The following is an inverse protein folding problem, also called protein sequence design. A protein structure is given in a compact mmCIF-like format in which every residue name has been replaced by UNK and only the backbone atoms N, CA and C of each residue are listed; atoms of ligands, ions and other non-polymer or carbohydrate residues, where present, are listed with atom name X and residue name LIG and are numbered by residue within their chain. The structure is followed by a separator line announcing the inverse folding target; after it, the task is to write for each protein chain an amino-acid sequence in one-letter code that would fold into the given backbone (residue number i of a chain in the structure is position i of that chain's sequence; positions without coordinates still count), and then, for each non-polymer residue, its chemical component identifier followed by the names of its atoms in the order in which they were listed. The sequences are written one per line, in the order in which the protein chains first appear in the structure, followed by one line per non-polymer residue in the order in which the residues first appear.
data_IF_001266788411
#
_entry.id   IF_001266788411
#
_cell.length_a   1.000
_cell.length_b   1.000
_cell.length_c   1.000
_cell.angle_alpha   90.00
_cell.angle_beta   90.00
_cell.angle_gamma   90.00
#
_symmetry.space_group_name_H-M   'P 1'
#
loop_
_entity.id
_entity.type
_entity.pdbx_description
1 polymer ?
#
# COMPACT_ATOMS: atom_id res chain seq x y z
N UNK A 1 -1.73 10.69 -10.58
CA UNK A 1 -0.88 9.49 -10.14
C UNK A 1 -1.57 8.83 -9.05
N UNK A 2 -2.15 7.61 -9.16
CA UNK A 2 -2.71 6.52 -8.38
C UNK A 2 -1.45 5.96 -7.78
N UNK A 3 -0.91 5.83 -6.48
CA UNK A 3 -0.34 4.18 -5.84
C UNK A 3 -0.98 3.58 -4.78
N UNK A 4 -0.78 2.03 -5.09
CA UNK A 4 -1.68 1.77 -4.41
C UNK A 4 -0.17 1.17 -3.34
N UNK A 5 -0.59 0.87 -2.17
CA UNK A 5 0.70 0.35 -0.89
C UNK A 5 0.04 -0.87 -0.70
N UNK A 6 0.55 -2.18 -1.15
CA UNK A 6 0.33 -3.49 -0.03
C UNK A 6 -0.13 -3.43 1.40
N UNK A 7 -0.72 -4.34 1.79
CA UNK A 7 -0.71 -4.32 3.57
C UNK A 7 0.46 -3.97 4.42
N UNK A 8 1.31 -4.62 3.80
CA UNK A 8 2.34 -5.20 5.03
C UNK A 8 3.41 -3.39 4.83
N UNK A 9 3.51 -3.04 3.71
CA UNK A 9 3.51 -1.57 3.45
C UNK A 9 3.28 -0.55 4.81
N UNK A 10 1.66 -0.69 4.54
CA UNK A 10 0.81 0.13 5.19
C UNK A 10 0.76 -0.33 6.70
N UNK A 11 0.99 -1.72 6.98
CA UNK A 11 1.63 -2.11 8.95
C UNK A 11 2.77 -1.34 8.91
N UNK A 12 3.59 -1.61 8.20
CA UNK A 12 5.38 -0.90 8.48
C UNK A 12 5.24 0.77 8.28
N UNK A 13 4.28 1.19 7.99
CA UNK A 13 4.15 2.38 7.87
C UNK A 13 3.71 3.11 9.19
N UNK A 14 2.94 2.32 10.29
CA UNK A 14 2.06 2.76 11.01
C UNK A 14 2.56 2.55 12.35
N UNK A 15 3.38 0.96 12.07
CA UNK A 15 3.72 0.62 13.36
C UNK A 15 5.39 1.15 13.54
N UNK A 16 6.36 1.78 12.67
CA UNK A 16 7.36 1.63 12.32
C UNK A 16 7.65 3.75 11.83
N UNK A 17 8.52 3.90 12.57
CA UNK A 17 9.37 5.58 11.48
C UNK A 17 9.74 4.44 10.72
N UNK A 18 10.16 5.19 9.31
CA UNK A 18 10.80 4.92 7.92
C UNK A 18 10.37 5.30 6.51
N UNK A 19 11.12 4.41 5.93
CA UNK A 19 10.74 4.74 4.07
C UNK A 19 9.14 4.71 3.54
N UNK A 20 8.59 3.19 4.68
CA UNK A 20 7.18 3.15 4.38
C UNK A 20 6.42 4.03 4.59
N UNK A 21 6.36 4.80 6.35
CA UNK A 21 5.92 5.97 6.36
C UNK A 21 6.24 7.32 5.92
N UNK A 22 7.19 7.41 5.18
CA UNK A 22 7.10 8.48 4.51
C UNK A 22 6.74 7.94 3.10
N UNK A 23 6.52 7.18 2.56
CA UNK A 23 5.91 6.81 0.98
C UNK A 23 4.25 7.07 1.49
N UNK A 24 3.76 6.37 3.03
CA UNK A 24 2.73 6.64 2.91
C UNK A 24 2.12 8.12 3.20
N UNK A 25 2.84 8.87 3.70
CA UNK A 25 2.80 10.19 4.28
C UNK A 25 2.38 11.17 2.57
N UNK A 26 3.81 11.10 2.07
CA UNK A 26 4.11 11.70 0.65
C UNK A 26 2.95 11.33 -0.26
N UNK A 27 2.31 10.31 -0.53
CA UNK A 27 1.42 9.48 -0.97
C UNK A 27 0.07 10.50 -0.88
N UNK A 28 -0.24 10.18 0.42
CA UNK A 28 -1.54 10.91 1.26
C UNK A 28 -1.56 12.41 0.98
N UNK A 29 -0.38 13.08 1.32
CA UNK A 29 -0.42 14.65 0.97
C UNK A 29 -0.77 14.88 -0.52
N UNK A 30 -0.37 14.06 -1.23
CA UNK A 30 -0.65 14.68 -2.57
C UNK A 30 -2.18 13.77 -3.20
N UNK A 31 -2.73 13.54 -2.48
CA UNK A 31 -3.73 12.53 -2.87
C UNK A 31 -3.79 11.67 -4.29
N UNK A 32 -2.58 11.03 -3.79
CA UNK A 32 -2.58 10.10 -4.35
C UNK A 32 -2.96 8.17 -4.35
N UNK A 33 -2.73 8.00 -2.67
CA UNK A 33 -3.01 7.01 -2.18
C UNK A 33 -4.83 6.01 -2.63
N UNK A 34 -4.58 5.07 -2.96
CA UNK A 34 -5.64 4.10 -3.33
C UNK A 34 -5.65 2.92 -2.49
N UNK A 35 -6.85 2.12 -2.34
CA UNK A 35 -7.06 1.51 -1.18
C UNK A 35 -8.08 0.36 -1.25
N UNK A 36 -8.28 -0.06 -0.66
CA UNK A 36 -9.50 -1.62 -0.45
C UNK A 36 -9.60 -1.70 0.96
N UNK A 37 -11.23 -2.09 1.15
CA UNK A 37 -11.55 -2.64 2.22
C UNK A 37 -10.48 -4.30 2.29
N UNK A 38 -10.61 -4.93 1.42
CA UNK A 38 -9.10 -6.15 2.04
C UNK A 38 -7.92 -5.47 2.84
N UNK A 39 -7.49 -4.49 2.26
CA UNK A 39 -5.88 -3.76 3.07
C UNK A 39 -6.55 -3.43 4.08
N UNK A 40 -7.88 -2.84 4.52
CA UNK A 40 -8.15 -2.56 6.19
C UNK A 40 -8.48 -3.87 6.94
N UNK A 41 -9.03 -5.35 6.28
CA UNK A 41 -9.36 -6.02 6.82
C UNK A 41 -8.42 -7.07 7.57
N UNK A 42 -7.62 -7.24 6.51
CA UNK A 42 -6.04 -7.74 6.98
C UNK A 42 -5.30 -6.69 7.59
N UNK A 43 -4.77 -5.50 7.33
CA UNK A 43 -4.39 -4.93 8.60
C UNK A 43 -4.62 -4.97 9.87
N UNK A 44 -6.24 -4.45 10.10
CA UNK A 44 -6.61 -4.68 11.70
C UNK A 44 -6.11 -6.46 11.90
N UNK A 45 -6.65 -7.40 11.51
CA UNK A 45 -6.26 -8.53 11.56
C UNK A 45 -4.86 -8.64 12.71
N UNK A 46 -3.66 -8.27 11.69
CA UNK A 46 -2.34 -7.99 11.87
C UNK A 46 -2.16 -7.46 13.20
N UNK A 47 -2.64 -6.02 13.65
CA UNK A 47 -2.52 -5.27 14.32
C UNK A 47 -2.95 -5.42 15.86
N UNK A 48 -4.02 -6.30 15.80
CA UNK A 48 -4.99 -6.89 16.97
C UNK A 48 -4.19 -7.98 17.58
N UNK A 49 -3.43 -8.60 16.69
CA UNK A 49 -2.48 -10.02 16.82
C UNK A 49 -1.62 -9.61 17.17
N UNK A 50 -0.55 -9.07 16.47
CA UNK A 50 0.71 -8.75 16.68
C UNK A 50 1.30 -7.26 17.34
N UNK A 51 0.47 -6.54 17.94
CA UNK A 51 0.80 -5.39 17.93
C UNK A 51 -0.38 -4.85 19.26
N UNK A 52 -1.24 -5.40 19.87
CA UNK A 52 -2.04 -5.11 20.61
C UNK A 52 -1.65 -4.08 22.16
N UNK A 53 -0.37 -4.09 21.97
CA UNK A 53 0.39 -3.24 23.09
C UNK A 53 0.50 -1.56 22.13
N UNK A 54 0.11 -1.57 20.98
CA UNK A 54 0.50 -0.17 20.28
C UNK A 54 -1.24 0.15 19.88
N UNK A 55 -1.80 0.78 20.45
CA UNK A 55 -3.36 0.90 20.34
C UNK A 55 -3.15 2.49 18.86
N UNK A 56 -2.05 3.33 19.04
CA UNK A 56 -1.95 4.12 18.39
C UNK A 56 -1.77 4.49 16.96
N UNK A 57 -0.97 2.99 16.93
CA UNK A 57 -0.84 2.29 14.94
C UNK A 57 -2.37 2.15 14.67
N UNK A 58 -3.20 1.54 15.19
CA UNK A 58 -4.41 1.26 14.65
C UNK A 58 -5.27 2.70 14.37
N UNK A 59 -4.92 3.76 15.33
CA UNK A 59 -5.79 4.92 14.95
C UNK A 59 -4.98 5.48 14.03
N UNK A 60 -4.28 5.72 13.60
CA UNK A 60 -2.83 6.31 12.60
C UNK A 60 -3.40 5.65 11.00
N UNK A 61 -3.58 4.45 11.81
CA UNK A 61 -4.06 3.45 10.34
C UNK A 61 -5.56 4.20 9.57
N UNK A 62 -6.35 3.57 10.58
CA UNK A 62 -7.81 4.41 10.66
C UNK A 62 -8.26 5.84 9.59
N UNK A 63 -7.08 6.20 10.36
CA UNK A 63 -7.34 8.10 10.07
C UNK A 63 -6.49 8.36 8.55
N UNK A 64 -5.34 7.25 8.32
CA UNK A 64 -5.14 7.67 6.88
C UNK A 64 -5.77 7.23 6.08
N UNK A 65 -6.38 5.66 6.08
CA UNK A 65 -6.93 4.93 5.51
C UNK A 65 -8.31 5.91 4.81
N UNK A 66 -8.81 6.57 6.26
CA UNK A 66 -10.15 6.60 5.85
C UNK A 66 -10.24 8.34 4.81
N UNK A 67 -8.89 8.62 4.51
CA UNK A 67 -8.65 9.66 3.37
C UNK A 67 -7.96 9.17 2.25
N UNK A 68 -7.86 7.98 2.26
CA UNK A 68 -7.86 7.45 0.75
C UNK A 68 -8.83 7.00 0.00
N UNK A 69 -8.39 7.20 -1.22
CA UNK A 69 -8.82 6.37 -2.35
C UNK A 69 -9.65 4.93 -2.30
N UNK A 70 -11.05 4.65 -2.03
CA UNK A 70 -11.27 3.44 -1.51
C UNK A 70 -11.70 2.57 -3.10
N UNK A 71 -10.61 1.73 -3.51
CA UNK A 71 -11.03 1.12 -4.84
C UNK A 71 -11.89 -0.47 -4.24
N UNK A 72 -13.33 -0.49 -5.37
CA UNK A 72 -13.59 -2.63 -4.92
C UNK A 72 -12.56 -3.22 -4.77
N UNK A 73 -12.98 -4.44 -4.22
CA UNK A 73 -12.42 -5.46 -3.76
C UNK A 73 -12.61 -6.22 -4.89
N UNK A 74 -11.40 -7.47 -5.80
CA UNK A 74 -12.02 -8.21 -6.09
C UNK A 74 -11.95 -9.51 -5.60
N UNK A 75 -12.99 -10.60 -5.53
CA UNK A 75 -13.01 -11.61 -4.50
C UNK A 75 -11.78 -13.00 -5.39
N UNK A 76 -11.06 -12.83 -6.68
CA UNK A 76 -10.47 -13.78 -7.37
C UNK A 76 -8.99 -12.92 -7.60
N UNK A 77 -8.01 -14.13 -7.41
CA UNK A 77 -8.47 -15.70 -6.70
C UNK A 77 -8.59 -15.95 -5.18
N UNK A 78 -9.87 -16.33 -4.42
CA UNK A 78 -10.00 -16.69 -3.57
C UNK A 78 -9.19 -17.28 -2.43
N UNK A 79 -8.05 -17.91 -2.79
CA UNK A 79 -7.19 -18.66 -1.94
C UNK A 79 -5.70 -17.80 -2.01
N UNK A 80 -5.88 -16.76 -3.07
CA UNK A 80 -4.38 -15.38 -2.53
C UNK A 80 -4.76 -14.47 -2.54
N UNK A 81 -4.49 -13.56 -1.57
CA UNK A 81 -5.04 -12.08 -1.09
C UNK A 81 -4.19 -11.00 -1.92
N UNK A 82 -2.85 -11.85 -1.95
CA UNK A 82 -1.89 -10.86 -2.76
C UNK A 82 -2.38 -10.38 -3.94
N UNK A 83 -2.64 -11.52 -4.99
CA UNK A 83 -2.88 -11.87 -6.50
C UNK A 83 -4.49 -10.89 -6.22
N UNK A 84 -5.50 -10.61 -5.56
CA UNK A 84 -6.71 -10.23 -5.45
C UNK A 84 -6.21 -8.35 -5.29
N UNK A 85 -4.92 -8.25 -4.22
CA UNK A 85 -4.57 -6.58 -4.00
C UNK A 85 -4.10 -6.41 -5.48
N UNK A 86 -3.55 -6.72 -6.04
CA UNK A 86 -2.74 -6.61 -7.22
C UNK A 86 -3.85 -5.82 -8.10
N UNK A 87 -4.70 -7.32 -8.62
CA UNK A 87 -5.71 -7.23 -9.52
C UNK A 87 -6.77 -6.13 -9.11
N UNK A 88 -6.98 -5.78 -7.70
CA UNK A 88 -7.77 -4.61 -7.58
C UNK A 88 -7.31 -3.26 -8.03
N UNK A 89 -5.97 -2.77 -7.46
CA UNK A 89 -5.09 -2.05 -7.86
C UNK A 89 -4.90 -1.31 -9.35
N UNK A 90 -4.71 -2.79 -10.08
CA UNK A 90 -4.72 -2.53 -11.58
C UNK A 90 -5.95 -2.20 -12.13
N UNK A 91 -7.16 -3.00 -11.70
CA UNK A 91 -8.31 -2.96 -11.97
C UNK A 91 -9.03 -1.32 -12.13
N UNK A 92 -8.49 -0.66 -10.91
CA UNK A 92 -8.24 0.98 -10.06
C UNK A 92 -7.58 1.86 -10.92
N UNK A 93 -7.15 1.53 -11.90
CA UNK A 93 -6.29 2.67 -12.66
C UNK A 93 -4.57 2.45 -11.75
N UNK A 94 -4.63 2.29 -10.48
CA UNK A 94 -2.96 2.31 -10.50
C UNK A 94 -1.99 2.41 -11.10
N UNK A 95 -1.08 3.48 -10.89
CA UNK A 95 0.18 3.46 -11.46
C UNK A 95 1.38 2.55 -11.27
N UNK A 96 1.26 2.92 -9.99
CA UNK A 96 2.46 1.91 -9.30
C UNK A 96 1.73 0.82 -7.59
N UNK A 97 2.35 -0.11 -7.93
CA UNK A 97 1.85 -1.02 -6.25
C UNK A 97 3.00 -1.18 -5.97
N UNK A 98 3.02 -1.07 -4.62
CA UNK A 98 4.57 -0.99 -3.47
C UNK A 98 4.31 -1.94 -2.83
N UNK A 99 5.18 -2.94 -2.88
CA UNK A 99 5.47 -4.33 -1.69
C UNK A 99 6.85 -4.32 -1.57
N UNK A 100 6.97 -5.28 -0.35
CA UNK A 100 8.28 -5.60 0.06
C UNK A 100 7.88 -7.30 -0.28
N UNK A 101 6.94 -7.66 -0.71
CA UNK A 101 6.71 -9.37 -1.16
C UNK A 101 7.32 -9.50 -2.34
N UNK A 102 9.03 -10.52 -2.23
CA UNK A 102 9.71 -10.97 -3.41
C UNK A 102 8.60 -12.10 -4.30
N UNK A 103 7.35 -12.44 -3.84
CA UNK A 103 6.97 -12.97 -4.86
C UNK A 103 5.96 -11.79 -5.73
N UNK A 104 5.43 -11.15 -5.58
CA UNK A 104 4.50 -10.32 -6.09
C UNK A 104 5.53 -9.53 -6.90
N UNK A 105 6.81 -9.56 -6.62
CA UNK A 105 7.76 -8.09 -7.22
C UNK A 105 8.41 -9.32 -8.22
N UNK A 106 8.73 -10.37 -8.23
CA UNK A 106 8.38 -11.20 -9.41
C UNK A 106 7.22 -11.71 -10.30
N UNK A 107 6.20 -11.20 -9.88
CA UNK A 107 5.21 -10.95 -11.15
C UNK A 107 5.67 -10.05 -12.18
N UNK A 108 6.57 -8.85 -12.09
CA UNK A 108 6.67 -7.67 -12.87
C UNK A 108 5.25 -6.68 -13.32
N UNK A 109 5.66 -6.09 -14.47
CA UNK A 109 4.63 -4.82 -14.72
C UNK A 109 3.34 -5.65 -14.61
N UNK A 110 2.27 -5.27 -14.59
CA UNK A 110 0.92 -5.47 -14.77
C UNK A 110 -0.31 -4.58 -15.30
N UNK A 111 -0.03 -4.64 -16.79
CA UNK A 111 -0.62 -4.10 -18.05
C UNK A 111 0.64 -2.18 -17.48
N UNK A 112 -0.61 -1.35 -17.58
CA UNK A 112 0.26 -0.02 -17.57
C UNK A 112 0.73 0.34 -15.74
N UNK A 113 0.63 -0.69 -14.83
CA UNK A 113 1.26 -0.45 -13.45
C UNK A 113 2.69 -1.15 -13.27
N UNK A 114 2.96 -0.60 -12.21
CA UNK A 114 4.73 -1.09 -12.38
C UNK A 114 4.88 -1.53 -10.62
N UNK A 115 5.16 -2.77 -10.15
CA UNK A 115 5.18 -2.89 -9.10
C UNK A 115 6.52 -3.08 -8.52
N UNK A 116 6.76 -2.23 -7.67
CA UNK A 116 8.05 -1.73 -6.97
C UNK A 116 7.86 -1.69 -5.59
N UNK A 117 9.46 -1.99 -5.17
CA UNK A 117 9.46 -2.33 -3.79
C UNK A 117 9.74 -1.08 -2.93
N UNK A 118 9.97 -0.41 -2.10
CA UNK A 118 9.53 0.66 -1.09
C UNK A 118 10.67 1.44 -1.76
N UNK A 119 12.41 1.02 -1.75
CA UNK A 119 13.31 1.95 -1.95
C UNK A 119 13.12 2.62 -3.51
N UNK A 120 12.66 1.43 -4.38
CA UNK A 120 12.46 1.78 -5.99
C UNK A 120 11.37 2.91 -6.24
N UNK A 121 10.16 2.84 -5.57
CA UNK A 121 8.83 3.61 -5.35
C UNK A 121 9.47 5.08 -5.03
N UNK A 122 9.89 5.16 -3.70
CA UNK A 122 10.83 5.88 -3.41
C UNK A 122 11.32 7.09 -4.31
N UNK A 123 12.54 6.14 -4.61
CA UNK A 123 13.05 7.01 -5.76
C UNK A 123 12.64 7.81 -7.09
N UNK A 124 11.41 6.32 -7.53
CA UNK A 124 10.92 7.16 -8.93
C UNK A 124 9.76 8.10 -8.23
N UNK A 125 9.16 7.81 -7.20
CA UNK A 125 7.75 8.90 -7.40
C UNK A 125 8.33 10.28 -6.74
N UNK A 126 9.36 10.15 -5.55
CA UNK A 126 9.45 11.78 -4.62
C UNK A 126 10.73 11.74 -4.62
N UNK A 127 11.93 11.10 -4.97
CA UNK A 127 13.24 11.20 -4.78
C UNK A 127 13.89 12.47 -6.12
N UNK A 128 13.44 12.12 -7.46
CA UNK A 128 13.56 12.50 -8.43
C UNK A 128 13.23 13.96 -8.59
N UNK A 129 11.91 14.23 -7.87
CA UNK A 129 11.39 15.60 -7.94
C UNK A 129 11.86 16.80 -7.12
N UNK A 130 13.08 16.11 -5.96
CA UNK A 130 13.80 17.17 -4.96
C UNK A 130 15.13 17.95 -5.85
N UNK A 131 15.79 16.69 -7.09
CA UNK A 131 16.58 17.34 -7.45
C UNK A 131 16.31 18.28 -8.82
N UNK A 132 15.11 18.56 -9.17
CA UNK A 132 14.82 19.33 -10.54
C UNK A 132 14.77 20.79 -9.41
#
# INVERSE_FOLDING_TARGET
MKVFLDTNVWLSATVFAGLCDAILTESAQRSWLLTTRLVQTEAHAVLVRKFPHIPQAQALFDAIWSEAACAPDVDEPADDNDARLVRAAREAGADVFVTGDRRVLGWGAQGGMQILAPRDAWVRLFAQSATS
#
